data_IF_620881769295
#
_entry.id   IF_620881769295
#
_cell.length_a   1.000
_cell.length_b   1.000
_cell.length_c   1.000
_cell.angle_alpha   90.00
_cell.angle_beta   90.00
_cell.angle_gamma   90.00
#
_symmetry.space_group_name_H-M   'P 1'
#
loop_
_entity.id
_entity.type
_entity.pdbx_description
1 polymer ?
#
# COMPACT_ATOMS: atom_id res chain seq x y z
N UNK A 1 3.67 22.86 -15.14
CA UNK A 1 3.02 21.49 -14.76
C UNK A 1 2.19 21.80 -13.09
N UNK A 2 0.97 20.76 -13.41
CA UNK A 2 0.16 21.03 -12.33
C UNK A 2 0.45 19.46 -11.29
N UNK A 3 0.42 20.82 -10.27
CA UNK A 3 1.21 20.19 -8.41
C UNK A 3 -0.08 19.76 -7.90
N UNK A 4 0.28 18.96 -7.44
CA UNK A 4 -0.86 17.59 -6.97
C UNK A 4 -0.63 18.27 -5.42
N UNK A 5 0.10 18.49 -4.97
CA UNK A 5 0.44 19.27 -3.30
C UNK A 5 0.17 20.55 -3.28
N UNK A 6 -1.60 21.09 -2.67
CA UNK A 6 -1.50 21.96 -1.83
C UNK A 6 -0.70 22.62 -0.61
N UNK A 7 -0.07 24.20 -0.45
CA UNK A 7 0.50 24.71 0.68
C UNK A 7 0.15 23.91 1.97
N UNK A 8 -1.25 24.14 1.94
CA UNK A 8 -2.05 23.93 3.20
C UNK A 8 -1.54 21.78 3.23
N UNK A 9 -1.44 21.23 2.39
CA UNK A 9 -1.39 19.73 2.39
C UNK A 9 0.33 19.63 3.00
N UNK A 10 1.34 20.07 2.01
CA UNK A 10 2.40 20.41 2.24
C UNK A 10 3.04 20.76 3.43
N UNK A 11 2.72 21.74 4.31
CA UNK A 11 2.92 22.18 5.66
C UNK A 11 2.43 20.64 6.82
N UNK A 12 1.54 20.07 6.29
CA UNK A 12 0.85 18.57 7.38
C UNK A 12 1.72 17.58 7.07
N UNK A 13 2.33 17.45 5.31
CA UNK A 13 3.22 16.31 5.01
C UNK A 13 4.65 16.67 5.62
N UNK A 14 5.17 17.95 5.65
CA UNK A 14 6.86 18.43 6.63
C UNK A 14 6.08 17.87 7.87
N UNK A 15 5.21 18.32 8.75
CA UNK A 15 5.46 17.59 10.06
C UNK A 15 5.50 16.48 9.96
N UNK A 16 5.24 15.05 8.95
CA UNK A 16 4.96 14.06 9.00
C UNK A 16 6.64 12.99 8.70
N UNK A 17 7.25 14.06 7.66
CA UNK A 17 8.38 13.70 7.67
C UNK A 17 9.34 13.89 8.32
N UNK A 18 9.58 15.32 9.34
CA UNK A 18 10.13 15.06 10.58
C UNK A 18 10.12 14.15 11.40
N UNK A 19 9.11 13.48 11.40
CA UNK A 19 8.84 12.35 12.36
C UNK A 19 9.71 11.01 12.06
N UNK A 20 9.43 11.20 11.49
CA UNK A 20 10.57 10.32 9.99
C UNK A 20 12.11 10.50 9.92
N UNK A 21 12.56 11.49 10.32
CA UNK A 21 14.05 12.08 10.58
C UNK A 21 14.11 11.92 9.07
N UNK A 22 13.47 12.46 8.53
CA UNK A 22 13.60 13.11 6.76
C UNK A 22 13.82 14.85 7.14
N UNK A 23 15.09 14.87 6.64
CA UNK A 23 15.10 16.17 6.80
C UNK A 23 14.63 17.12 5.80
N UNK A 24 14.20 18.19 5.95
CA UNK A 24 13.69 19.43 4.49
C UNK A 24 15.07 19.79 3.80
N UNK A 25 14.97 19.67 2.44
CA UNK A 25 15.90 20.18 1.55
C UNK A 25 15.17 20.97 0.40
N UNK A 26 15.29 21.54 -0.07
CA UNK A 26 14.65 22.67 -1.08
C UNK A 26 13.96 21.65 -2.13
N UNK A 27 14.59 20.71 -2.40
CA UNK A 27 14.10 19.45 -3.74
C UNK A 27 13.04 18.81 -2.83
N UNK A 28 12.89 18.88 -1.66
CA UNK A 28 11.82 17.46 -0.99
C UNK A 28 10.90 17.55 -1.55
N UNK A 29 9.99 18.97 -1.90
CA UNK A 29 8.63 18.92 -2.33
C UNK A 29 8.22 18.15 -3.67
N UNK A 30 9.70 19.28 -4.54
CA UNK A 30 9.68 18.87 -6.17
C UNK A 30 9.60 17.15 -6.17
N UNK A 31 10.46 16.44 -4.97
CA UNK A 31 10.56 15.37 -5.23
C UNK A 31 9.61 13.88 -5.11
N UNK A 32 8.81 14.52 -3.85
CA UNK A 32 7.60 14.20 -3.60
C UNK A 32 6.30 14.29 -4.65
N UNK A 33 6.39 15.41 -5.04
CA UNK A 33 5.27 15.56 -6.49
C UNK A 33 5.79 14.72 -7.55
N UNK A 34 7.17 14.85 -7.73
CA UNK A 34 7.06 13.88 -9.16
C UNK A 34 6.99 12.58 -8.68
N UNK A 35 6.67 11.72 -7.81
CA UNK A 35 6.20 10.32 -7.42
C UNK A 35 5.10 10.32 -7.81
N UNK A 36 4.08 11.35 -7.26
CA UNK A 36 2.61 11.68 -7.09
C UNK A 36 2.75 11.60 -8.86
N UNK A 37 2.91 12.79 -9.32
CA UNK A 37 3.12 12.87 -10.69
C UNK A 37 3.02 11.25 -11.85
N UNK A 38 3.94 10.88 -11.38
CA UNK A 38 4.10 9.54 -11.86
C UNK A 38 3.27 8.57 -11.57
N UNK A 39 2.59 8.56 -10.59
CA UNK A 39 1.65 7.59 -10.14
C UNK A 39 0.06 7.82 -10.97
N UNK A 40 -0.23 8.86 -10.67
CA UNK A 40 -1.00 9.95 -11.74
C UNK A 40 -1.27 9.56 -13.11
N UNK A 41 -0.05 9.53 -13.72
CA UNK A 41 0.17 9.41 -14.94
C UNK A 41 0.45 8.04 -15.59
N UNK A 42 0.52 7.24 -14.35
CA UNK A 42 1.81 5.78 -15.19
C UNK A 42 2.93 5.87 -15.92
N UNK A 43 3.62 7.38 -16.11
CA UNK A 43 4.91 7.55 -17.07
C UNK A 43 5.77 7.21 -16.75
N UNK A 44 6.87 6.54 -17.66
CA UNK A 44 8.09 6.09 -17.61
C UNK A 44 9.49 7.44 -16.48
N UNK A 45 9.83 6.16 -15.60
CA UNK A 45 10.67 7.57 -14.82
C UNK A 45 11.42 8.07 -15.90
N UNK A 46 11.31 8.07 -16.91
CA UNK A 46 12.62 9.27 -17.79
C UNK A 46 11.62 10.13 -18.50
N UNK A 47 10.41 10.05 -18.39
CA UNK A 47 9.69 10.81 -18.81
C UNK A 47 8.82 12.16 -17.92
N UNK A 48 9.63 11.79 -16.69
CA UNK A 48 8.86 12.71 -15.80
C UNK A 48 9.64 14.31 -15.92
N UNK A 49 8.79 15.13 -15.95
CA UNK A 49 9.37 16.73 -16.70
C UNK A 49 9.97 17.05 -15.72
N UNK A 50 11.29 17.72 -16.33
CA UNK A 50 12.72 18.19 -16.32
C UNK A 50 12.14 19.26 -14.44
N UNK A 51 11.20 19.87 -14.94
CA UNK A 51 10.47 20.83 -13.33
C UNK A 51 10.63 20.52 -12.36
N UNK A 52 10.50 19.01 -12.16
CA UNK A 52 10.27 18.57 -10.42
C UNK A 52 12.02 18.01 -10.46
N UNK A 53 13.21 18.21 -11.44
CA UNK A 53 14.12 17.51 -11.29
C UNK A 53 14.97 16.71 -11.96
N UNK A 54 16.47 16.25 -11.89
CA UNK A 54 16.44 15.41 -13.19
C UNK A 54 15.83 13.91 -12.40
N UNK A 55 15.22 13.28 -13.74
CA UNK A 55 14.75 12.11 -13.26
C UNK A 55 15.57 10.66 -13.29
N UNK A 56 16.75 10.54 -13.67
CA UNK A 56 17.69 9.43 -12.67
C UNK A 56 17.78 9.43 -11.00
N UNK A 57 17.91 10.87 -10.50
CA UNK A 57 18.31 11.31 -9.13
C UNK A 57 17.10 11.48 -8.39
N UNK A 58 15.78 11.82 -8.93
CA UNK A 58 14.23 11.14 -8.84
C UNK A 58 14.23 9.72 -8.23
N UNK A 59 14.68 8.84 -9.51
CA UNK A 59 14.59 7.63 -9.36
C UNK A 59 15.23 6.90 -8.20
N UNK A 60 16.94 6.90 -8.45
CA UNK A 60 18.07 6.84 -7.48
C UNK A 60 17.04 7.21 -6.06
N UNK A 61 16.34 7.96 -5.59
CA UNK A 61 16.00 8.41 -4.49
C UNK A 61 14.66 7.62 -3.96
N UNK A 62 14.17 7.74 -4.72
CA UNK A 62 12.58 6.38 -4.82
C UNK A 62 13.22 5.40 -4.36
N UNK A 63 13.91 4.59 -4.87
CA UNK A 63 14.83 3.29 -4.49
C UNK A 63 15.22 3.15 -3.59
N UNK A 64 15.64 3.80 -3.04
CA UNK A 64 16.40 3.91 -1.75
C UNK A 64 15.56 4.33 -0.43
N UNK A 65 14.37 5.49 -0.77
CA UNK A 65 13.62 5.33 0.00
C UNK A 65 12.33 4.21 0.33
N UNK A 66 12.36 3.24 -1.36
CA UNK A 66 11.85 2.01 -1.08
C UNK A 66 12.35 1.18 0.00
N UNK A 67 13.46 1.01 -0.47
CA UNK A 67 14.60 -0.37 0.13
C UNK A 67 14.78 -0.47 1.64
N UNK A 68 14.15 0.76 2.37
CA UNK A 68 14.76 1.94 3.46
C UNK A 68 13.77 1.68 4.19
N UNK A 69 12.75 1.48 3.36
CA UNK A 69 11.17 1.46 4.17
C UNK A 69 10.12 2.68 4.76
N UNK A 70 11.48 3.67 4.21
CA UNK A 70 10.80 4.70 4.14
C UNK A 70 9.61 5.36 3.42
N UNK A 71 9.15 4.68 2.64
CA UNK A 71 7.80 4.77 1.67
C UNK A 71 6.51 4.05 2.66
N UNK A 72 7.11 3.08 3.05
CA UNK A 72 5.96 2.46 3.69
C UNK A 72 5.44 3.17 5.63
N UNK A 73 6.44 3.23 5.96
CA UNK A 73 6.16 4.30 7.30
C UNK A 73 5.77 5.46 6.89
N UNK A 74 5.60 6.52 6.08
CA UNK A 74 5.46 7.52 5.24
C UNK A 74 3.64 7.13 4.82
N UNK A 75 3.40 6.07 4.52
CA UNK A 75 2.06 5.35 4.04
C UNK A 75 1.29 5.43 5.57
N UNK A 76 1.97 4.53 5.97
CA UNK A 76 1.34 4.32 7.41
C UNK A 76 1.25 5.19 8.37
N UNK A 77 1.76 6.43 8.51
CA UNK A 77 1.91 7.93 9.25
C UNK A 77 0.58 8.88 8.56
N UNK A 78 0.31 8.41 7.27
CA UNK A 78 -0.75 9.01 6.47
C UNK A 78 -2.17 8.62 6.70
N UNK A 79 -2.01 7.36 6.75
CA UNK A 79 -2.96 6.40 7.00
C UNK A 79 -3.41 6.45 8.99
N UNK A 80 -3.30 7.29 9.08
CA UNK A 80 -3.11 7.23 11.13
C UNK A 80 -4.13 7.93 11.85
N UNK A 81 -5.31 8.08 11.10
CA UNK A 81 -6.58 7.81 11.40
C UNK A 81 -7.89 7.59 10.37
N UNK A 82 -8.04 5.94 10.37
CA UNK A 82 -8.63 4.99 9.77
C UNK A 82 -10.05 5.55 10.70
N UNK A 83 -11.41 5.18 9.85
CA UNK A 83 -12.57 4.50 10.55
C UNK A 83 -12.75 3.61 10.87
N UNK A 84 -12.18 3.02 12.34
CA UNK A 84 -11.91 1.29 12.56
C UNK A 84 -13.26 0.90 12.66
N UNK A 85 -14.39 0.97 12.77
CA UNK A 85 -15.81 1.19 13.47
C UNK A 85 -15.49 -0.23 12.33
N UNK A 86 -15.88 -0.54 10.94
CA UNK A 86 -15.93 -1.34 9.77
C UNK A 86 -14.36 -1.29 9.08
N UNK A 87 -13.92 -2.18 8.83
CA UNK A 87 -12.40 -2.77 8.04
C UNK A 87 -13.07 -3.97 6.80
N UNK A 88 -12.79 -3.55 5.66
CA UNK A 88 -12.58 -4.15 4.31
C UNK A 88 -11.47 -4.57 3.61
N UNK A 89 -11.22 -6.34 3.66
CA UNK A 89 -10.20 -6.33 2.85
C UNK A 89 -10.68 -6.76 1.78
N UNK A 90 -9.59 -6.65 0.86
CA UNK A 90 -9.73 -7.23 -0.91
C UNK A 90 -8.17 -7.60 -1.37
N UNK A 91 -8.35 -8.64 -2.11
CA UNK A 91 -6.76 -8.60 -3.24
C UNK A 91 -7.29 -8.42 -4.86
N UNK A 92 -6.32 -7.37 -5.02
CA UNK A 92 -6.22 -6.93 -6.37
C UNK A 92 -4.91 -7.51 -6.92
N UNK A 93 -5.02 -8.12 -8.06
CA UNK A 93 -4.00 -8.72 -8.88
C UNK A 93 -3.57 -7.55 -9.69
N UNK A 94 -1.61 -7.16 -9.91
CA UNK A 94 -1.31 -6.23 -10.26
C UNK A 94 -0.56 -6.94 -11.44
N UNK A 95 -0.52 -6.69 -12.89
CA UNK A 95 -0.03 -7.19 -14.01
C UNK A 95 1.56 -6.61 -13.95
N UNK A 96 2.11 -7.84 -14.11
CA UNK A 96 4.02 -7.11 -14.22
C UNK A 96 4.16 -6.95 -15.60
N UNK A 97 5.18 -6.34 -16.30
CA UNK A 97 5.68 -6.37 -17.47
C UNK A 97 6.40 -7.97 -17.64
N UNK A 98 6.20 -8.23 -19.11
CA UNK A 98 6.32 -9.59 -19.18
C UNK A 98 8.28 -9.47 -18.78
N UNK A 99 9.41 -9.30 -19.06
CA UNK A 99 10.68 -8.62 -17.98
C UNK A 99 10.85 -8.21 -16.73
N UNK A 100 9.91 -8.31 -16.01
CA UNK A 100 10.42 -7.60 -14.95
C UNK A 100 10.42 -8.92 -13.85
N UNK A 101 10.38 -10.15 -13.91
CA UNK A 101 10.70 -11.24 -13.36
C UNK A 101 12.39 -11.66 -13.61
N UNK A 102 13.09 -11.38 -12.72
CA UNK A 102 14.44 -11.69 -12.88
C UNK A 102 15.18 -11.42 -11.72
N UNK A 103 14.82 -10.72 -10.44
CA UNK A 103 15.53 -10.33 -9.62
C UNK A 103 15.02 -11.20 -8.17
N UNK A 104 15.57 -11.61 -7.60
CA UNK A 104 15.13 -12.96 -6.47
C UNK A 104 14.90 -11.85 -5.32
N UNK A 105 13.32 -12.28 -4.77
CA UNK A 105 13.01 -11.93 -3.38
C UNK A 105 12.09 -10.44 -3.99
N UNK A 106 11.64 -10.88 -5.30
CA UNK A 106 10.29 -9.79 -5.82
C UNK A 106 9.11 -10.55 -5.42
N UNK A 107 8.23 -10.01 -5.33
CA UNK A 107 6.51 -11.10 -4.98
C UNK A 107 6.20 -10.70 -6.25
N UNK A 108 7.09 -11.30 -7.38
CA UNK A 108 6.09 -11.56 -8.89
C UNK A 108 6.57 -12.70 -9.19
N UNK A 109 5.25 -13.60 -9.32
CA UNK A 109 5.20 -15.13 -9.83
C UNK A 109 4.24 -14.66 -11.08
N UNK A 110 4.82 -16.01 -12.04
CA UNK A 110 4.25 -16.14 -13.02
C UNK A 110 2.99 -16.94 -13.10
N UNK A 111 2.00 -16.61 -13.51
CA UNK A 111 0.42 -17.13 -13.69
C UNK A 111 0.33 -17.09 -15.09
N UNK A 112 -0.91 -18.11 -15.27
CA UNK A 112 -1.90 -18.03 -16.54
C UNK A 112 -1.47 -16.86 -17.45
N UNK A 113 -2.30 -15.51 -16.24
CA UNK A 113 -2.18 -14.84 -17.35
C UNK A 113 -0.67 -13.83 -17.20
N UNK A 114 0.26 -14.68 -17.11
CA UNK A 114 1.27 -13.87 -17.48
C UNK A 114 2.03 -13.46 -15.96
N UNK A 115 2.60 -12.59 -15.36
CA UNK A 115 4.19 -12.26 -14.71
C UNK A 115 2.82 -11.48 -13.77
N UNK A 116 2.58 -11.45 -12.23
CA UNK A 116 1.50 -10.29 -11.70
C UNK A 116 2.02 -10.57 -9.93
N UNK A 117 1.84 -10.13 -9.70
CA UNK A 117 1.91 -9.47 -8.25
C UNK A 117 0.45 -9.21 -7.48
N UNK A 118 0.17 -9.77 -6.03
CA UNK A 118 -1.29 -9.67 -5.63
C UNK A 118 -1.05 -8.76 -4.40
N UNK A 119 -1.59 -7.60 -4.31
CA UNK A 119 -1.80 -6.42 -3.60
C UNK A 119 -2.85 -7.10 -2.94
N UNK A 120 -3.22 -7.30 -1.50
CA UNK A 120 -4.03 -7.53 -0.53
C UNK A 120 -4.27 -5.79 0.40
N UNK A 121 -4.98 -5.73 0.03
CA UNK A 121 -5.25 -4.35 0.95
C UNK A 121 -6.87 -3.83 2.54
N UNK A 122 -6.16 -3.37 3.22
CA UNK A 122 -7.05 -2.98 4.40
C UNK A 122 -7.54 -1.92 4.25
N UNK A 123 -8.83 -1.08 4.11
CA UNK A 123 -9.36 -0.09 3.49
C UNK A 123 -10.34 -0.35 5.25
N UNK A 124 -10.60 1.45 5.75
CA UNK A 124 -11.87 1.97 6.80
C UNK A 124 -12.85 1.71 6.33
N UNK A 125 -14.27 2.45 6.57
CA UNK A 125 -15.73 2.95 5.88
C UNK A 125 -15.69 3.25 5.41
N UNK A 126 -14.66 4.66 5.10
CA UNK A 126 -14.52 5.67 4.10
C UNK A 126 -13.67 5.25 2.77
N UNK A 127 -13.17 3.88 2.51
CA UNK A 127 -12.16 3.36 1.65
C UNK A 127 -10.80 4.18 1.49
N UNK A 128 -10.59 4.62 2.94
CA UNK A 128 -8.96 4.57 2.88
C UNK A 128 -8.46 3.54 3.31
N UNK A 129 -7.25 3.61 2.50
CA UNK A 129 -5.98 2.48 3.05
C UNK A 129 -5.60 2.58 4.39
N UNK A 130 -5.17 1.30 5.18
CA UNK A 130 -5.48 1.44 6.54
C UNK A 130 -3.93 0.37 6.51
N UNK A 131 -3.86 -0.85 5.61
CA UNK A 131 -2.39 -1.66 5.74
C UNK A 131 -2.51 -2.36 4.45
N UNK A 132 -1.40 -3.01 4.07
CA UNK A 132 -1.32 -3.63 2.74
C UNK A 132 -0.07 -4.78 2.78
N UNK A 133 -0.18 -5.71 2.34
CA UNK A 133 0.73 -6.71 2.17
C UNK A 133 0.70 -7.16 0.44
N UNK A 134 1.92 -7.11 0.30
CA UNK A 134 2.35 -7.70 -1.82
C UNK A 134 2.65 -9.11 -1.30
N UNK A 135 1.93 -9.99 -2.37
CA UNK A 135 2.47 -11.28 -2.62
C UNK A 135 2.46 -11.41 -4.21
N UNK A 136 3.07 -12.70 -4.48
CA UNK A 136 2.91 -13.45 -5.48
C UNK A 136 1.92 -13.29 -6.14
N UNK A 137 1.57 -13.15 -7.36
CA UNK A 137 0.19 -13.71 -8.07
C UNK A 137 -0.97 -14.60 -7.83
N UNK A 138 0.12 -16.12 -7.35
CA UNK A 138 -0.19 -16.92 -7.10
C UNK A 138 -0.68 -17.25 -5.69
N UNK A 139 -0.52 -16.32 -5.06
CA UNK A 139 -0.83 -16.56 -3.32
C UNK A 139 -2.44 -16.57 -3.39
N UNK A 140 -2.74 -17.55 -2.27
CA UNK A 140 -3.93 -17.30 -2.12
C UNK A 140 -4.08 -16.52 -1.18
N UNK A 141 -5.30 -15.90 -0.79
CA UNK A 141 -6.21 -14.56 -0.14
C UNK A 141 -5.81 -15.32 1.40
N UNK A 142 -6.36 -16.39 1.72
CA UNK A 142 -6.57 -17.23 2.91
C UNK A 142 -5.12 -17.28 4.05
N UNK A 143 -3.65 -18.00 2.72
CA UNK A 143 -2.95 -17.50 3.78
C UNK A 143 -2.25 -16.48 4.34
N UNK A 144 -2.74 -15.30 3.63
CA UNK A 144 -1.84 -13.59 3.92
C UNK A 144 -3.04 -13.40 4.86
N UNK A 145 -3.95 -13.91 5.08
CA UNK A 145 -5.23 -13.00 5.88
C UNK A 145 -4.62 -12.62 7.89
N UNK A 146 -4.36 -14.08 8.14
CA UNK A 146 -3.82 -14.36 8.95
C UNK A 146 -3.09 -13.21 9.58
N UNK A 147 -1.90 -12.93 8.84
CA UNK A 147 -0.82 -12.22 9.21
C UNK A 147 -0.92 -10.52 8.75
N UNK A 148 -2.27 -10.47 7.92
CA UNK A 148 -2.65 -8.85 7.41
C UNK A 148 -3.90 -8.41 8.72
N UNK A 149 -4.10 -9.13 9.02
CA UNK A 149 -5.05 -9.08 10.68
C UNK A 149 -4.27 -8.86 11.63
N UNK A 150 -3.30 -9.72 11.77
CA UNK A 150 -2.43 -9.31 13.01
C UNK A 150 -1.79 -8.12 12.94
N UNK A 151 -1.60 -7.42 12.15
CA UNK A 151 -0.85 -5.92 11.92
C UNK A 151 -2.08 -4.51 12.88
N UNK A 152 -2.97 -5.62 12.72
CA UNK A 152 -4.19 -4.20 13.34
C UNK A 152 -4.58 -4.33 14.90
N UNK A 153 -4.96 -3.53 15.23
CA UNK A 153 -5.81 -2.84 16.31
C UNK A 153 -6.51 -3.05 16.39
N UNK A 154 -7.65 -4.42 16.66
CA UNK A 154 -9.19 -4.52 16.48
C UNK A 154 -10.21 -4.27 17.68
N UNK A 155 -9.84 -2.97 18.64
CA UNK A 155 -9.94 -3.07 19.66
C UNK A 155 -11.58 -2.26 19.23
N UNK A 156 -11.79 -1.29 18.24
CA UNK A 156 -12.69 -0.29 18.27
C UNK A 156 -13.28 -0.94 16.85
N UNK A 157 -13.30 -2.01 16.39
CA UNK A 157 -13.77 -2.54 14.99
C UNK A 157 -14.70 -3.37 15.70
N UNK A 158 -16.48 -3.54 15.09
CA UNK A 158 -16.96 -4.03 14.94
C UNK A 158 -17.03 -5.16 14.04
N UNK A 159 -16.49 -4.91 12.59
CA UNK A 159 -16.36 -5.35 11.67
C UNK A 159 -15.60 -6.01 11.07
N UNK A 160 -15.38 -7.17 10.57
CA UNK A 160 -14.65 -7.25 9.42
C UNK A 160 -15.11 -7.78 8.35
N UNK A 161 -15.11 -7.32 6.95
CA UNK A 161 -15.75 -7.73 5.86
C UNK A 161 -14.97 -8.19 5.03
N UNK A 162 -14.89 -9.07 4.59
CA UNK A 162 -13.88 -9.67 3.26
C UNK A 162 -14.43 -10.74 2.28
N UNK A 163 -14.18 -11.01 1.26
CA UNK A 163 -14.56 -11.88 0.14
C UNK A 163 -14.90 -13.40 0.35
N UNK A 164 -15.42 -14.22 -0.41
CA UNK A 164 -15.46 -15.80 0.17
C UNK A 164 -13.98 -16.36 -0.38
N UNK A 165 -13.02 -15.62 -0.69
CA UNK A 165 -11.21 -15.68 -1.27
C UNK A 165 -10.91 -16.16 0.51
N UNK A 166 -11.23 -15.62 1.28
CA UNK A 166 -10.84 -15.36 2.40
C UNK A 166 -11.56 -16.28 3.38
N UNK A 167 -12.48 -17.25 2.77
CA UNK A 167 -13.37 -17.65 3.94
C UNK A 167 -12.46 -18.93 4.38
N UNK A 168 -11.93 -18.69 5.67
CA UNK A 168 -11.52 -19.90 6.82
C UNK A 168 -12.04 -20.06 7.96
N UNK A 169 -12.02 -20.90 8.71
CA UNK A 169 -12.43 -20.49 10.28
C UNK A 169 -11.83 -20.79 11.10
N UNK A 170 -9.80 -20.58 11.14
CA UNK A 170 -8.86 -20.05 11.39
C UNK A 170 -9.13 -18.47 11.64
N UNK A 171 -8.94 -18.03 10.17
CA UNK A 171 -9.34 -16.63 10.17
C UNK A 171 -10.86 -16.26 10.98
N UNK A 172 -11.69 -16.58 10.95
CA UNK A 172 -12.83 -16.48 11.47
C UNK A 172 -12.90 -16.48 13.07
N UNK A 173 -12.45 -17.14 13.57
CA UNK A 173 -11.78 -17.22 14.93
C UNK A 173 -10.59 -16.32 15.69
N UNK A 174 -9.93 -16.26 14.94
CA UNK A 174 -8.64 -15.21 15.15
C UNK A 174 -9.73 -13.81 14.78
N UNK A 175 -10.18 -13.45 14.47
CA UNK A 175 -11.32 -12.49 14.29
C UNK A 175 -12.16 -12.34 15.63
N UNK A 176 -13.06 -13.24 15.49
CA UNK A 176 -13.70 -13.45 16.90
C UNK A 176 -13.37 -12.92 18.12
N UNK A 177 -11.59 -13.62 18.02
CA UNK A 177 -11.15 -13.60 19.44
C UNK A 177 -10.42 -12.46 19.89
N UNK A 178 -10.57 -11.24 18.78
CA UNK A 178 -10.62 -9.76 19.04
C UNK A 178 -11.94 -8.90 19.64
N UNK A 179 -13.18 -9.39 19.55
CA UNK A 179 -14.59 -9.42 19.84
C UNK A 179 -15.35 -8.68 18.49
N UNK A 180 -14.14 -8.77 17.46
CA UNK A 180 -14.97 -8.12 16.05
C UNK A 180 -15.70 -9.49 15.57
N UNK A 181 -16.83 -9.18 14.80
CA UNK A 181 -17.86 -9.94 13.82
C UNK A 181 -16.85 -10.02 13.01
N UNK A 182 -16.76 -11.15 12.23
CA UNK A 182 -16.55 -11.93 10.67
C UNK A 182 -17.23 -11.52 9.72
N UNK A 183 -17.61 -10.81 8.61
CA UNK A 183 -18.72 -10.45 7.82
C UNK A 183 -18.06 -11.23 6.72
N UNK A 184 -17.70 -12.78 6.55
CA UNK A 184 -16.94 -13.68 5.08
C UNK A 184 -18.13 -14.11 4.79
N UNK A 185 -18.53 -13.97 3.36
CA UNK A 185 -19.64 -15.21 2.97
C UNK A 185 -19.03 -16.36 2.98
N UNK A 186 -19.98 -17.48 3.49
CA UNK A 186 -19.01 -18.80 3.20
C UNK A 186 -18.42 -19.64 1.67
N UNK A 187 -17.79 -20.02 1.56
CA UNK A 187 -17.23 -21.11 0.57
C UNK A 187 -17.94 -22.01 0.14
N UNK A 188 -19.07 -21.98 -0.45
CA UNK A 188 -19.99 -23.02 -0.85
C UNK A 188 -19.15 -24.76 -1.87
#
# INVERSE_FOLDING_TARGET
>A
PRTMLTDQHWQKLKTILRNLSIHHNSNLRNFIEAILYRIRTGCPWRDIPSYFGQSNSIFKRFNRWSSSGKLLRLFKLLASCPDMEWIFIDGSHVRAHQHSAGIANQSISKSVGGNSSKIHLIVDSHGNPIDFMITDGTTHDIKVAPDLIATLDLKETEVVCADKGYDSEPLREQIRKTGTKANIPKKI
#
